data_IF_513433159646
#
_entry.id   IF_513433159646
#
_cell.length_a   1.000
_cell.length_b   1.000
_cell.length_c   1.000
_cell.angle_alpha   90.00
_cell.angle_beta   90.00
_cell.angle_gamma   90.00
#
_symmetry.space_group_name_H-M   'P 1'
#
loop_
_entity.id
_entity.type
_entity.pdbx_description
1 polymer ?
#
# COMPACT_ATOMS: atom_id res chain seq x y z
N UNK A 1 -27.64 -32.24 -22.29
CA UNK A 1 -27.38 -32.53 -21.28
C UNK A 1 -26.65 -32.09 -20.07
N UNK A 2 -27.21 -31.46 -18.87
CA UNK A 2 -26.56 -31.28 -18.03
C UNK A 2 -26.03 -32.09 -17.30
N UNK A 3 -24.53 -32.29 -17.14
CA UNK A 3 -23.78 -33.49 -16.40
C UNK A 3 -24.17 -32.90 -14.37
N UNK A 4 -25.39 -34.15 -14.19
CA UNK A 4 -25.16 -33.90 -12.86
C UNK A 4 -24.78 -34.67 -11.44
N UNK A 5 -23.49 -35.15 -12.53
CA UNK A 5 -22.96 -36.54 -11.32
C UNK A 5 -22.01 -35.09 -10.40
N UNK A 6 -21.90 -35.53 -9.39
CA UNK A 6 -21.17 -34.55 -8.23
C UNK A 6 -19.37 -35.31 -9.04
N UNK A 7 -18.69 -34.53 -9.03
CA UNK A 7 -17.43 -34.76 -9.49
C UNK A 7 -16.79 -35.15 -7.85
N UNK A 8 -15.73 -36.66 -8.19
CA UNK A 8 -14.50 -37.19 -6.90
C UNK A 8 -13.79 -35.21 -6.32
N UNK A 9 -13.78 -35.83 -5.12
CA UNK A 9 -12.57 -35.02 -4.65
C UNK A 9 -11.08 -34.53 -4.75
N UNK A 10 -10.70 -33.83 -5.51
CA UNK A 10 -9.11 -33.71 -6.02
C UNK A 10 -8.75 -33.54 -4.68
N UNK A 11 -7.20 -34.32 -4.31
CA UNK A 11 -6.58 -33.71 -3.51
C UNK A 11 -5.66 -32.32 -4.15
N UNK A 12 -5.16 -31.97 -2.94
CA UNK A 12 -4.66 -30.47 -3.19
C UNK A 12 -3.51 -30.41 -3.78
N UNK A 13 -2.48 -31.29 -4.26
CA UNK A 13 -1.59 -31.30 -4.88
C UNK A 13 -1.93 -31.15 -6.48
N UNK A 14 -3.03 -32.06 -6.90
CA UNK A 14 -3.81 -32.17 -7.99
C UNK A 14 -4.50 -30.70 -8.40
N UNK A 15 -5.27 -29.97 -7.24
CA UNK A 15 -6.33 -28.53 -7.53
C UNK A 15 -4.77 -27.73 -7.48
N UNK A 16 -3.87 -27.49 -7.44
CA UNK A 16 -2.65 -26.63 -7.67
C UNK A 16 -1.78 -26.42 -8.96
N UNK A 17 -1.94 -28.06 -9.59
CA UNK A 17 -1.45 -28.87 -10.12
C UNK A 17 -1.19 -27.92 -11.98
N UNK A 18 -0.05 -27.26 -12.81
CA UNK A 18 -0.21 -26.71 -14.00
C UNK A 18 0.33 -27.64 -15.19
N UNK A 19 0.62 -28.76 -14.33
CA UNK A 19 1.91 -29.70 -15.08
C UNK A 19 0.72 -30.14 -16.43
N UNK A 20 1.17 -30.01 -17.35
CA UNK A 20 0.97 -29.76 -18.76
C UNK A 20 0.50 -28.55 -19.55
N UNK A 21 0.41 -27.84 -18.75
CA UNK A 21 -0.66 -26.71 -19.00
C UNK A 21 0.47 -25.36 -19.66
N UNK A 22 -0.21 -24.46 -20.54
CA UNK A 22 1.25 -23.61 -21.08
C UNK A 22 0.33 -22.23 -20.58
N UNK A 23 1.27 -21.45 -20.58
CA UNK A 23 0.92 -19.82 -19.99
C UNK A 23 1.71 -18.80 -21.02
N UNK A 24 1.36 -18.04 -20.85
CA UNK A 24 1.40 -16.58 -21.46
C UNK A 24 1.66 -15.14 -20.69
N UNK A 25 2.52 -15.14 -19.85
CA UNK A 25 2.92 -14.00 -19.14
C UNK A 25 3.61 -12.65 -19.55
N UNK A 26 2.78 -11.43 -19.62
CA UNK A 26 3.16 -9.98 -19.94
C UNK A 26 3.92 -9.68 -18.68
N UNK A 27 4.45 -8.60 -19.32
CA UNK A 27 5.62 -8.21 -18.23
C UNK A 27 6.43 -9.30 -17.59
N UNK A 28 6.78 -10.58 -18.13
CA UNK A 28 7.40 -11.56 -17.12
C UNK A 28 8.73 -11.58 -16.45
N UNK A 29 9.33 -10.26 -17.00
CA UNK A 29 10.71 -10.83 -16.73
C UNK A 29 10.90 -9.54 -15.65
N UNK A 30 10.02 -9.21 -14.54
CA UNK A 30 10.39 -8.04 -13.50
C UNK A 30 9.21 -8.34 -12.26
N UNK A 31 9.37 -8.24 -11.55
CA UNK A 31 8.65 -7.87 -10.22
C UNK A 31 7.25 -8.98 -10.23
N UNK A 32 5.91 -8.12 -10.51
CA UNK A 32 4.88 -9.26 -10.01
C UNK A 32 5.04 -10.27 -11.02
N UNK A 33 4.81 -10.01 -12.32
CA UNK A 33 4.95 -11.18 -13.37
C UNK A 33 6.18 -12.19 -13.40
N UNK A 34 7.45 -11.51 -12.66
CA UNK A 34 8.58 -12.92 -12.80
C UNK A 34 8.07 -13.67 -11.35
N UNK A 35 7.52 -13.28 -10.43
CA UNK A 35 7.03 -13.93 -9.28
C UNK A 35 5.75 -15.38 -9.17
N UNK A 36 4.69 -14.58 -10.97
CA UNK A 36 4.02 -15.81 -11.28
C UNK A 36 4.73 -16.36 -11.84
N UNK A 37 6.00 -16.43 -12.85
CA UNK A 37 6.69 -17.03 -13.56
C UNK A 37 6.99 -18.85 -12.64
N UNK A 38 7.65 -17.72 -11.60
CA UNK A 38 8.16 -18.83 -10.71
C UNK A 38 7.36 -19.39 -9.89
N UNK A 39 6.04 -19.39 -9.68
CA UNK A 39 4.76 -19.90 -9.04
C UNK A 39 4.29 -21.04 -9.87
N UNK A 40 3.82 -20.65 -11.43
CA UNK A 40 3.58 -21.36 -12.17
C UNK A 40 4.34 -22.49 -12.60
N UNK A 41 5.48 -22.49 -12.75
CA UNK A 41 7.05 -23.19 -13.66
C UNK A 41 6.86 -24.00 -12.31
N UNK A 42 6.69 -23.84 -10.98
CA UNK A 42 6.77 -24.88 -9.55
C UNK A 42 5.45 -25.78 -9.78
N UNK A 43 4.42 -25.13 -10.51
CA UNK A 43 3.04 -25.49 -10.25
C UNK A 43 3.19 -26.64 -11.75
N UNK A 44 4.32 -27.05 -12.70
CA UNK A 44 4.63 -27.74 -13.71
C UNK A 44 4.40 -26.97 -15.10
N UNK A 45 4.10 -25.63 -15.15
CA UNK A 45 3.59 -25.11 -16.39
C UNK A 45 4.95 -24.42 -17.05
N UNK A 46 4.44 -24.78 -18.63
CA UNK A 46 5.33 -24.29 -19.33
C UNK A 46 5.12 -22.68 -19.61
N UNK A 47 5.93 -21.81 -19.86
CA UNK A 47 5.80 -20.37 -19.83
C UNK A 47 6.40 -19.98 -20.76
N UNK A 48 5.54 -18.89 -21.79
CA UNK A 48 6.23 -17.66 -22.37
C UNK A 48 5.79 -16.86 -21.66
N UNK A 49 6.90 -15.95 -21.64
CA UNK A 49 7.45 -14.51 -20.76
C UNK A 49 7.23 -13.46 -21.81
N UNK A 50 6.33 -12.59 -21.98
CA UNK A 50 6.75 -11.31 -23.24
C UNK A 50 6.67 -9.58 -22.38
N UNK A 51 7.50 -8.90 -23.05
CA UNK A 51 7.72 -7.53 -23.19
C UNK A 51 8.37 -7.18 -24.51
N UNK A 52 9.17 -5.55 -23.83
CA UNK A 52 9.87 -4.65 -24.65
C UNK A 52 10.90 -4.76 -24.74
N UNK A 53 11.57 -5.36 -23.60
CA UNK A 53 13.05 -5.14 -23.52
C UNK A 53 13.45 -7.03 -23.44
N UNK A 54 14.19 -6.97 -24.52
CA UNK A 54 14.58 -8.36 -24.89
C UNK A 54 16.04 -9.09 -24.07
N UNK A 55 16.47 -8.34 -23.93
CA UNK A 55 17.78 -8.35 -22.90
C UNK A 55 17.50 -9.25 -21.05
N UNK A 56 16.26 -8.31 -20.48
CA UNK A 56 15.79 -8.63 -19.73
C UNK A 56 14.92 -9.82 -19.54
N UNK A 57 14.35 -10.01 -20.74
CA UNK A 57 13.45 -11.33 -20.92
C UNK A 57 14.26 -12.62 -21.07
N UNK A 58 15.62 -12.48 -22.04
CA UNK A 58 16.48 -13.20 -22.29
C UNK A 58 17.00 -13.40 -20.66
N UNK A 59 17.77 -12.82 -20.09
CA UNK A 59 18.18 -13.14 -18.70
C UNK A 59 17.32 -13.60 -18.12
N UNK A 60 15.57 -13.47 -17.67
CA UNK A 60 14.48 -14.16 -17.00
C UNK A 60 14.70 -15.15 -17.61
N UNK A 61 14.49 -15.74 -18.68
CA UNK A 61 14.28 -17.25 -19.48
C UNK A 61 15.39 -18.06 -18.93
N UNK A 62 16.68 -17.57 -18.91
CA UNK A 62 18.73 -18.20 -18.13
C UNK A 62 17.89 -18.47 -16.79
N UNK A 63 17.42 -17.75 -15.82
CA UNK A 63 17.48 -18.16 -14.92
C UNK A 63 16.26 -18.85 -14.52
N UNK A 64 15.28 -19.90 -14.87
CA UNK A 64 14.51 -20.45 -15.36
C UNK A 64 15.10 -21.26 -15.69
N UNK A 65 15.95 -21.54 -16.92
CA UNK A 65 16.22 -22.80 -17.32
C UNK A 65 17.31 -23.22 -16.62
N UNK A 66 17.77 -22.80 -16.32
CA UNK A 66 18.78 -23.28 -14.93
C UNK A 66 18.60 -24.25 -14.02
N UNK A 67 17.21 -23.66 -13.74
CA UNK A 67 16.40 -24.95 -12.94
C UNK A 67 15.53 -25.56 -13.60
N UNK A 68 16.07 -25.91 -14.42
CA UNK A 68 15.22 -26.74 -15.32
C UNK A 68 13.94 -26.77 -15.33
N UNK A 69 13.32 -25.34 -15.05
CA UNK A 69 12.08 -24.55 -15.79
C UNK A 69 11.70 -23.85 -17.21
N UNK A 70 10.67 -24.64 -17.23
CA UNK A 70 10.49 -24.58 -19.42
C UNK A 70 10.22 -23.35 -19.45
N UNK A 71 10.71 -22.04 -19.78
CA UNK A 71 10.31 -21.07 -20.23
C UNK A 71 11.35 -20.36 -20.95
N UNK A 72 9.96 -19.97 -22.48
CA UNK A 72 10.54 -19.24 -23.28
C UNK A 72 10.35 -17.70 -23.40
N UNK A 73 11.08 -17.24 -24.13
CA UNK A 73 10.74 -15.40 -24.21
C UNK A 73 10.20 -15.42 -25.83
N UNK A 74 9.45 -14.14 -25.58
CA UNK A 74 9.34 -13.67 -26.95
C UNK A 74 8.92 -11.75 -26.82
N UNK A 75 10.05 -10.90 -27.73
CA UNK A 75 9.73 -9.61 -27.46
C UNK A 75 8.41 -9.24 -28.34
N UNK A 76 7.73 -8.45 -27.47
CA UNK A 76 6.42 -7.59 -27.94
C UNK A 76 6.58 -6.68 -27.23
N UNK A 77 5.35 -5.16 -27.91
CA UNK A 77 4.43 -4.26 -27.45
C UNK A 77 3.79 -4.85 -27.38
N UNK A 78 2.99 -4.75 -26.36
CA UNK A 78 1.48 -5.11 -26.28
C UNK A 78 0.55 -4.11 -26.51
N UNK A 79 1.13 -3.03 -26.49
CA UNK A 79 0.49 -1.52 -27.15
C UNK A 79 0.18 -1.95 -29.04
N UNK A 80 0.96 -2.89 -29.19
CA UNK A 80 0.93 -2.93 -30.70
C UNK A 80 -0.09 -4.18 -30.97
N UNK A 81 -1.60 -4.00 -31.63
CA UNK A 81 -2.15 -5.26 -31.95
C UNK A 81 -1.39 -6.25 -32.86
N UNK A 82 -0.70 -5.77 -33.28
CA UNK A 82 -0.30 -7.51 -34.19
C UNK A 82 1.05 -8.45 -33.81
N UNK A 83 1.41 -7.17 -32.70
CA UNK A 83 2.06 -8.30 -31.62
C UNK A 83 1.43 -8.98 -30.47
N UNK A 84 0.22 -8.86 -30.39
CA UNK A 84 -0.58 -9.41 -29.54
C UNK A 84 -0.71 -11.10 -30.19
N UNK A 85 -0.76 -10.94 -31.37
CA UNK A 85 -1.25 -12.05 -32.09
C UNK A 85 0.09 -13.22 -32.52
N UNK A 86 1.14 -12.27 -32.29
CA UNK A 86 2.81 -13.15 -32.54
C UNK A 86 3.29 -13.95 -31.38
N UNK A 87 2.33 -13.15 -30.13
CA UNK A 87 2.90 -13.96 -28.94
C UNK A 87 2.06 -15.17 -28.83
N UNK A 88 0.69 -15.39 -28.93
CA UNK A 88 -0.05 -16.22 -28.91
C UNK A 88 0.64 -17.17 -30.49
N UNK A 89 0.97 -16.71 -31.08
CA UNK A 89 1.52 -17.59 -32.75
C UNK A 89 2.86 -18.74 -31.85
N UNK A 90 3.77 -17.48 -31.00
CA UNK A 90 4.99 -18.19 -30.41
C UNK A 90 4.52 -19.12 -29.43
N UNK A 91 3.89 -19.21 -28.49
CA UNK A 91 3.72 -20.18 -27.74
C UNK A 91 3.05 -20.75 -28.24
N UNK A 92 2.08 -21.08 -28.77
CA UNK A 92 1.48 -22.60 -29.85
C UNK A 92 2.46 -23.22 -30.40
N UNK A 93 3.10 -22.41 -31.21
CA UNK A 93 4.60 -22.74 -32.11
C UNK A 93 5.34 -23.59 -31.34
N UNK A 94 5.92 -23.30 -30.08
CA UNK A 94 7.11 -23.49 -29.08
C UNK A 94 6.53 -24.79 -28.29
N UNK A 95 5.28 -24.60 -27.34
CA UNK A 95 4.56 -25.58 -26.63
C UNK A 95 3.73 -26.10 -27.20
N UNK A 96 2.46 -25.95 -28.33
CA UNK A 96 1.82 -26.63 -28.92
C UNK A 96 0.31 -26.25 -28.44
N UNK A 97 -0.04 -25.66 -27.70
CA UNK A 97 -0.97 -25.10 -26.76
C UNK A 97 -1.13 -23.98 -26.27
N UNK A 98 -2.03 -23.67 -26.03
CA UNK A 98 -2.46 -22.36 -24.53
C UNK A 98 -3.46 -22.43 -23.31
N UNK A 99 -3.22 -22.21 -22.87
CA UNK A 99 -3.82 -22.68 -21.17
C UNK A 99 -4.66 -21.97 -20.34
N UNK A 100 -3.42 -20.61 -20.19
CA UNK A 100 -3.02 -19.48 -19.07
C UNK A 100 -3.02 -18.31 -20.40
N UNK A 101 -3.27 -17.28 -20.11
CA UNK A 101 -3.12 -15.84 -20.24
C UNK A 101 -2.98 -15.21 -19.13
N UNK A 102 -2.21 -14.19 -18.46
CA UNK A 102 -2.08 -13.21 -17.11
C UNK A 102 -1.71 -12.14 -18.59
N UNK A 103 -2.61 -11.02 -18.74
CA UNK A 103 -2.44 -9.73 -18.58
C UNK A 103 -1.45 -8.75 -17.42
N UNK A 104 -0.50 -8.56 -17.49
CA UNK A 104 0.31 -8.31 -16.20
C UNK A 104 0.74 -7.24 -16.38
N UNK A 105 1.49 -7.06 -17.95
CA UNK A 105 2.39 -5.35 -18.63
C UNK A 105 1.44 -4.35 -18.29
N UNK A 106 1.80 -3.10 -17.39
CA UNK A 106 1.36 -2.00 -17.49
C UNK A 106 2.53 -0.96 -17.57
N UNK A 107 1.42 0.15 -17.88
CA UNK A 107 2.43 1.37 -17.80
C UNK A 107 1.23 2.53 -16.88
N UNK A 108 2.32 3.31 -16.20
CA UNK A 108 1.64 3.54 -14.84
C UNK A 108 2.04 5.41 -14.47
N UNK A 109 1.37 6.02 -15.60
CA UNK A 109 2.15 7.46 -15.73
C UNK A 109 1.88 8.04 -13.97
N UNK A 110 2.14 8.83 -13.15
CA UNK A 110 2.17 9.85 -12.55
C UNK A 110 1.90 11.08 -12.75
N UNK A 111 0.37 11.34 -13.01
CA UNK A 111 0.41 12.99 -14.32
C UNK A 111 -0.68 13.57 -13.78
N UNK A 112 -0.62 14.72 -12.77
CA UNK A 112 -2.25 15.43 -12.76
C UNK A 112 -3.20 15.65 -14.02
N UNK A 113 -4.53 15.30 -13.54
CA UNK A 113 -5.03 15.67 -14.96
C UNK A 113 -4.86 16.81 -15.66
N UNK A 114 -4.49 17.99 -15.25
CA UNK A 114 -4.69 19.07 -15.66
C UNK A 114 -2.65 19.47 -16.45
N UNK A 115 -2.37 18.40 -16.59
CA UNK A 115 -0.70 18.33 -17.21
C UNK A 115 -0.41 17.03 -17.63
N UNK A 116 -1.54 15.98 -17.88
CA UNK A 116 -2.23 14.89 -18.67
C UNK A 116 -1.69 15.36 -20.08
N UNK A 117 -1.19 15.04 -21.09
CA UNK A 117 -0.87 14.78 -22.56
C UNK A 117 -1.76 14.40 -23.48
N UNK A 118 -2.13 14.04 -24.31
CA UNK A 118 -2.70 12.59 -25.28
C UNK A 118 -1.68 11.91 -25.66
N UNK A 119 -0.35 12.18 -25.86
CA UNK A 119 0.20 11.02 -25.89
C UNK A 119 0.69 10.53 -24.79
N UNK A 120 0.86 10.92 -23.55
CA UNK A 120 0.49 9.99 -22.09
C UNK A 120 -0.57 9.22 -21.66
N UNK A 121 -1.53 10.12 -22.34
CA UNK A 121 -2.87 9.47 -21.84
C UNK A 121 -2.55 8.05 -22.77
N UNK A 122 -3.04 8.18 -24.09
CA UNK A 122 -2.93 7.10 -25.28
C UNK A 122 -2.42 5.80 -24.89
N UNK A 123 -0.66 6.42 -24.77
CA UNK A 123 0.20 5.16 -24.32
C UNK A 123 -0.24 4.31 -23.25
N UNK A 124 -0.79 5.01 -22.02
CA UNK A 124 -1.28 4.84 -20.82
C UNK A 124 -2.54 3.53 -21.49
N UNK A 125 -3.47 3.96 -22.01
CA UNK A 125 -4.81 3.24 -22.77
C UNK A 125 -4.38 2.32 -23.76
N UNK A 126 -3.42 2.18 -24.59
CA UNK A 126 -2.78 1.52 -25.84
C UNK A 126 -2.39 0.20 -24.91
N UNK A 127 -1.16 0.23 -23.72
CA UNK A 127 -0.68 -0.50 -22.68
C UNK A 127 -2.03 -1.08 -22.45
N UNK A 128 -2.31 -0.58 -21.25
CA UNK A 128 -3.31 -1.25 -20.67
C UNK A 128 -4.62 -1.66 -20.75
N UNK A 129 -5.55 -1.12 -21.16
CA UNK A 129 -6.89 -0.97 -21.62
C UNK A 129 -6.87 -2.17 -23.31
N UNK A 130 -6.06 -1.61 -24.31
CA UNK A 130 -6.21 -1.76 -25.96
C UNK A 130 -5.49 -3.62 -25.58
N UNK A 131 -4.10 -3.35 -24.89
CA UNK A 131 -3.69 -4.74 -25.04
C UNK A 131 -3.84 -5.42 -24.34
N UNK A 132 -4.09 -5.27 -23.22
CA UNK A 132 -5.06 -6.40 -22.36
C UNK A 132 -6.43 -6.70 -23.14
N UNK A 133 -7.01 -5.75 -23.98
CA UNK A 133 -8.19 -6.61 -24.52
C UNK A 133 -7.78 -7.26 -25.46
N UNK A 134 -6.22 -7.46 -26.14
CA UNK A 134 -6.23 -8.10 -27.54
C UNK A 134 -5.43 -8.97 -27.31
N UNK A 135 -4.73 -9.30 -26.49
CA UNK A 135 -4.36 -10.35 -25.79
C UNK A 135 -5.03 -10.98 -25.45
N UNK A 136 -6.08 -11.06 -24.95
CA UNK A 136 -7.27 -11.66 -24.30
C UNK A 136 -8.08 -12.27 -25.25
N UNK A 137 -8.33 -11.40 -26.29
CA UNK A 137 -9.05 -11.65 -27.72
C UNK A 137 -8.80 -13.20 -28.35
N UNK A 138 -6.98 -12.41 -28.80
CA UNK A 138 -6.38 -13.97 -29.59
C UNK A 138 -6.25 -15.06 -28.66
N UNK A 139 -5.82 -14.80 -27.49
CA UNK A 139 -5.68 -15.76 -26.26
C UNK A 139 -7.32 -16.77 -26.74
N UNK A 140 -8.41 -16.23 -26.31
CA UNK A 140 -9.75 -16.80 -26.33
C UNK A 140 -9.90 -17.19 -27.67
N UNK A 141 -9.72 -16.72 -29.10
CA UNK A 141 -10.20 -17.20 -30.11
C UNK A 141 -8.87 -18.51 -30.25
N UNK A 142 -7.88 -18.73 -29.86
CA UNK A 142 -7.03 -20.33 -30.44
C UNK A 142 -7.48 -21.33 -28.52
N UNK A 143 -8.00 -20.78 -27.68
CA UNK A 143 -8.38 -21.48 -26.57
C UNK A 143 -9.81 -21.88 -27.20
N UNK A 144 -11.01 -21.13 -27.47
CA UNK A 144 -11.88 -21.93 -28.07
C UNK A 144 -11.96 -22.90 -29.20
N UNK A 145 -10.94 -22.65 -30.51
CA UNK A 145 -10.27 -23.63 -31.61
C UNK A 145 -9.88 -24.41 -30.75
N UNK A 146 -9.23 -24.66 -29.10
CA UNK A 146 -8.63 -25.78 -29.18
C UNK A 146 -9.96 -26.23 -27.94
N UNK A 147 -10.52 -25.96 -27.84
CA UNK A 147 -11.56 -26.81 -27.17
C UNK A 147 -11.75 -27.40 -26.02
N UNK A 148 -10.51 -27.07 -25.23
CA UNK A 148 -9.96 -27.79 -23.98
C UNK A 148 -10.50 -26.45 -22.89
N UNK A 149 -11.64 -25.38 -23.23
CA UNK A 149 -10.99 -24.13 -22.53
C UNK A 149 -9.97 -23.34 -22.06
N UNK A 150 -9.81 -22.83 -20.60
CA UNK A 150 -9.05 -21.73 -20.64
C UNK A 150 -9.01 -21.03 -19.23
N UNK A 151 -8.25 -20.32 -19.04
CA UNK A 151 -7.61 -18.97 -17.79
C UNK A 151 -7.07 -17.52 -18.61
N UNK A 152 -7.59 -16.88 -18.12
CA UNK A 152 -7.52 -15.53 -18.64
C UNK A 152 -7.58 -14.56 -17.40
N UNK A 153 -6.55 -14.39 -16.80
CA UNK A 153 -6.35 -13.38 -15.68
C UNK A 153 -5.95 -11.95 -15.94
N UNK A 154 -7.02 -10.51 -16.02
CA UNK A 154 -6.36 -9.53 -16.12
C UNK A 154 -6.06 -8.78 -14.78
N UNK A 155 -4.73 -7.97 -15.02
CA UNK A 155 -3.85 -7.47 -13.66
C UNK A 155 -4.82 -5.97 -13.76
N UNK A 156 -5.68 -5.34 -12.85
CA UNK A 156 -6.22 -4.04 -12.37
C UNK A 156 -5.61 -3.47 -11.31
N UNK A 157 -6.13 -2.71 -10.84
CA UNK A 157 -5.68 -1.82 -9.77
C UNK A 157 -6.76 -1.18 -8.64
N UNK A 158 -6.26 -1.38 -7.71
CA UNK A 158 -6.86 -0.23 -6.51
C UNK A 158 -7.28 1.20 -6.89
N UNK A 159 -6.48 1.47 -7.52
CA UNK A 159 -6.44 2.73 -8.19
C UNK A 159 -7.83 3.13 -8.95
N UNK A 160 -8.47 2.33 -9.66
CA UNK A 160 -9.34 1.83 -10.28
C UNK A 160 -10.14 1.63 -9.62
N UNK A 161 -10.32 1.21 -8.46
CA UNK A 161 -11.89 1.13 -7.97
C UNK A 161 -12.16 2.55 -6.90
N UNK A 162 -10.37 2.99 -6.15
CA UNK A 162 -10.23 4.41 -5.53
C UNK A 162 -9.75 5.41 -6.36
N UNK A 163 -10.31 6.76 -6.06
CA UNK A 163 -9.34 7.34 -7.13
C UNK A 163 -8.31 7.83 -6.54
N UNK A 164 -7.50 7.99 -7.37
CA UNK A 164 -5.84 8.21 -6.51
C UNK A 164 -5.14 8.68 -7.48
N UNK A 165 -5.16 9.89 -6.94
CA UNK A 165 -4.12 10.78 -8.04
C UNK A 165 -2.98 11.10 -7.33
N UNK A 166 -2.00 10.80 -8.72
CA UNK A 166 -2.11 11.16 -9.76
C UNK A 166 -2.01 10.45 -11.02
N UNK A 167 -2.87 9.53 -10.74
CA UNK A 167 -3.09 8.40 -11.65
C UNK A 167 -3.83 8.51 -12.56
N UNK A 168 -4.50 9.34 -12.62
CA UNK A 168 -5.67 9.41 -13.90
C UNK A 168 -6.09 8.28 -15.16
N UNK A 169 -5.20 8.95 -15.84
CA UNK A 169 -4.88 8.02 -17.22
C UNK A 169 -5.20 6.53 -16.80
N UNK A 170 -4.13 5.76 -15.82
CA UNK A 170 -4.18 4.27 -15.29
C UNK A 170 -5.38 3.85 -14.76
N UNK A 171 -5.75 4.67 -13.47
CA UNK A 171 -6.95 4.46 -12.74
C UNK A 171 -8.19 3.86 -13.90
N UNK A 172 -8.32 5.27 -15.29
CA UNK A 172 -9.30 4.85 -16.04
C UNK A 172 -9.38 3.45 -16.85
N UNK A 173 -7.83 3.37 -17.44
CA UNK A 173 -7.27 2.26 -18.12
C UNK A 173 -7.84 1.03 -17.66
N UNK A 174 -7.46 0.79 -16.01
CA UNK A 174 -7.71 -0.01 -15.12
C UNK A 174 -9.18 -0.51 -15.50
N UNK A 175 -10.06 0.75 -15.17
CA UNK A 175 -11.26 0.63 -15.41
C UNK A 175 -12.08 -0.06 -16.73
N UNK A 176 -11.60 0.60 -17.68
CA UNK A 176 -11.86 -0.31 -18.82
C UNK A 176 -11.53 -1.88 -18.65
N UNK A 177 -10.62 -1.86 -18.17
CA UNK A 177 -10.31 -3.57 -18.00
C UNK A 177 -11.19 -4.40 -17.08
N UNK A 178 -11.46 -3.52 -16.45
CA UNK A 178 -12.45 -3.92 -15.31
C UNK A 178 -13.83 -4.72 -15.88
N UNK A 179 -14.55 -3.54 -17.38
CA UNK A 179 -15.62 -3.84 -17.81
C UNK A 179 -14.89 -4.95 -19.14
N UNK A 180 -14.32 -4.75 -19.42
CA UNK A 180 -13.53 -5.67 -20.11
C UNK A 180 -13.71 -7.48 -20.10
N UNK A 181 -12.98 -7.51 -18.53
CA UNK A 181 -13.05 -9.07 -17.69
C UNK A 181 -14.59 -9.48 -17.93
N UNK A 182 -15.45 -8.92 -17.17
CA UNK A 182 -16.51 -9.58 -16.85
C UNK A 182 -17.40 -9.61 -18.31
N UNK A 183 -17.29 -8.91 -18.68
CA UNK A 183 -18.03 -8.92 -20.51
C UNK A 183 -17.60 -10.21 -20.69
N UNK A 184 -15.65 -10.50 -20.86
CA UNK A 184 -15.10 -11.67 -21.63
C UNK A 184 -15.99 -13.08 -20.82
N UNK A 185 -15.72 -12.53 -19.93
CA UNK A 185 -16.06 -13.57 -18.83
C UNK A 185 -17.77 -14.28 -19.23
N UNK A 186 -18.68 -13.38 -19.16
CA UNK A 186 -19.77 -13.95 -19.72
C UNK A 186 -19.48 -14.87 -21.18
N UNK A 187 -18.96 -13.82 -22.12
CA UNK A 187 -19.32 -14.34 -23.49
C UNK A 187 -18.00 -15.75 -23.64
N UNK A 188 -17.49 -15.80 -22.79
CA UNK A 188 -16.57 -16.85 -23.23
C UNK A 188 -16.65 -18.33 -22.32
N UNK A 189 -17.48 -18.43 -21.41
CA UNK A 189 -17.65 -19.24 -20.36
C UNK A 189 -18.81 -20.58 -21.16
N UNK A 190 -19.15 -20.41 -21.88
CA UNK A 190 -19.88 -21.15 -22.91
C UNK A 190 -18.50 -21.73 -23.22
N UNK A 191 -17.36 -21.62 -23.54
CA UNK A 191 -16.53 -22.29 -24.26
C UNK A 191 -15.38 -22.77 -22.84
N UNK A 192 -15.72 -22.73 -21.35
CA UNK A 192 -15.26 -22.99 -20.44
C UNK A 192 -13.90 -22.46 -20.47
N UNK A 193 -14.03 -21.31 -20.20
CA UNK A 193 -13.03 -20.15 -20.63
C UNK A 193 -13.00 -19.41 -19.17
N UNK A 194 -12.42 -19.46 -18.04
CA UNK A 194 -12.98 -18.02 -16.98
C UNK A 194 -12.13 -16.87 -17.64
N UNK A 195 -12.71 -15.88 -17.05
CA UNK A 195 -11.76 -14.25 -16.74
C UNK A 195 -12.19 -13.99 -15.83
N UNK A 196 -10.57 -13.37 -14.95
CA UNK A 196 -10.87 -12.66 -13.45
C UNK A 196 -10.20 -11.44 -13.72
N UNK A 197 -9.99 -10.69 -12.90
CA UNK A 197 -9.40 -9.79 -12.51
C UNK A 197 -8.44 -10.32 -11.47
N UNK A 198 -7.06 -9.56 -11.03
CA UNK A 198 -6.25 -9.85 -9.98
C UNK A 198 -5.74 -8.23 -9.66
N UNK A 199 -6.29 -7.80 -8.21
CA UNK A 199 -5.95 -6.52 -8.05
C UNK A 199 -5.33 -6.23 -7.54
N UNK A 200 -3.76 -5.55 -7.44
CA UNK A 200 -2.99 -4.87 -6.66
C UNK A 200 -2.97 -4.15 -5.83
N UNK A 201 -2.83 -3.97 -4.79
CA UNK A 201 -2.35 -2.54 -3.62
C UNK A 201 -1.14 -2.14 -3.57
N UNK A 202 -0.54 -1.12 -2.88
CA UNK A 202 0.80 -1.38 -3.00
C UNK A 202 1.75 -2.14 -2.74
N UNK A 203 2.40 -3.02 -3.66
CA UNK A 203 3.03 -3.70 -3.58
C UNK A 203 5.08 -3.19 -3.54
N UNK A 204 5.10 -3.86 -2.84
CA UNK A 204 6.96 -3.68 -3.03
C UNK A 204 7.77 -4.58 -3.82
N UNK A 205 8.00 -3.90 -4.86
CA UNK A 205 8.83 -4.81 -6.05
C UNK A 205 10.18 -4.17 -5.79
N UNK A 206 11.22 -4.95 -6.41
CA UNK A 206 13.03 -4.76 -6.02
C UNK A 206 13.23 -3.49 -6.54
N UNK A 207 12.55 -2.51 -7.43
CA UNK A 207 12.86 -1.27 -8.16
C UNK A 207 12.29 -0.01 -6.87
N UNK A 208 11.37 -0.47 -6.65
CA UNK A 208 10.64 -0.02 -5.60
C UNK A 208 11.95 -0.24 -4.41
N UNK A 209 12.40 -1.05 -3.71
CA UNK A 209 12.93 -0.99 -2.50
C UNK A 209 14.66 -0.45 -2.77
N UNK A 210 14.68 -0.49 -4.24
CA UNK A 210 16.53 -0.13 -4.34
C UNK A 210 15.97 1.94 -4.79
N UNK A 211 14.58 2.51 -4.54
CA UNK A 211 14.84 3.70 -4.52
C UNK A 211 14.46 4.19 -3.11
N UNK A 212 13.73 3.21 -2.06
CA UNK A 212 13.64 3.22 -1.05
C UNK A 212 15.03 3.50 0.10
N UNK A 213 16.09 2.69 -0.72
CA UNK A 213 16.99 2.45 0.06
C UNK A 213 18.13 3.54 -0.40
N UNK A 214 17.87 4.52 -1.42
CA UNK A 214 18.21 6.02 -1.75
C UNK A 214 19.31 5.19 -3.11
N UNK A 215 19.46 4.25 -3.36
CA UNK A 215 20.05 3.84 -4.55
C UNK A 215 19.96 5.01 -5.74
N UNK A 216 20.71 5.98 -5.86
CA UNK A 216 20.86 7.00 -6.73
C UNK A 216 20.39 6.58 -8.61
N UNK A 217 20.89 5.56 -8.75
CA UNK A 217 21.53 5.12 -10.05
C UNK A 217 19.96 4.66 -10.38
N UNK A 218 19.23 3.95 -9.55
CA UNK A 218 18.13 3.33 -9.84
C UNK A 218 16.90 4.63 -9.67
N UNK A 219 17.35 5.58 -8.60
CA UNK A 219 16.20 6.81 -8.95
C UNK A 219 16.40 7.60 -10.17
N UNK A 220 17.37 7.63 -10.58
CA UNK A 220 17.55 8.44 -12.01
C UNK A 220 16.81 7.43 -13.06
N UNK A 221 17.05 6.13 -12.96
CA UNK A 221 16.76 5.31 -13.77
C UNK A 221 15.36 5.27 -13.78
N UNK A 222 14.51 5.18 -12.41
CA UNK A 222 13.07 5.53 -11.99
C UNK A 222 12.15 6.57 -12.99
N UNK A 223 13.12 7.88 -12.65
CA UNK A 223 12.66 9.10 -12.68
C UNK A 223 12.82 9.00 -14.68
N UNK A 224 13.84 8.77 -15.10
CA UNK A 224 13.70 8.44 -16.63
C UNK A 224 13.03 7.31 -17.35
N UNK A 225 11.98 6.12 -16.46
CA UNK A 225 11.57 5.08 -17.59
C UNK A 225 10.15 6.06 -16.84
N UNK A 226 10.01 6.88 -15.85
CA UNK A 226 8.42 7.00 -15.48
C UNK A 226 8.12 8.89 -15.68
N UNK A 227 9.27 9.78 -16.11
CA UNK A 227 9.50 10.80 -16.44
C UNK A 227 8.88 11.94 -15.28
N UNK A 228 8.16 13.33 -15.83
CA UNK A 228 7.85 13.89 -14.26
C UNK A 228 6.91 12.74 -13.13
N UNK A 229 6.52 11.93 -13.78
CA UNK A 229 5.47 10.91 -12.78
C UNK A 229 7.00 10.52 -11.32
N UNK A 230 7.93 10.59 -11.93
CA UNK A 230 9.07 9.66 -10.93
C UNK A 230 9.95 10.58 -10.39
N UNK A 231 9.56 12.15 -10.89
CA UNK A 231 10.26 12.97 -10.46
C UNK A 231 9.76 13.85 -9.22
N UNK A 232 8.31 13.42 -9.34
CA UNK A 232 7.05 13.72 -8.21
C UNK A 232 7.44 12.79 -7.11
N UNK A 233 7.45 11.52 -7.57
CA UNK A 233 7.52 10.73 -6.78
C UNK A 233 8.45 10.63 -5.47
N UNK A 234 10.09 10.69 -6.44
CA UNK A 234 10.97 11.24 -5.96
C UNK A 234 11.12 12.30 -4.79
N UNK A 235 10.84 13.37 -5.63
CA UNK A 235 10.27 14.89 -4.74
C UNK A 235 9.44 15.02 -3.51
N UNK A 236 8.54 13.82 -3.18
CA UNK A 236 7.40 13.96 -2.29
C UNK A 236 8.36 12.98 -1.34
N UNK A 237 9.30 11.69 -1.88
CA UNK A 237 9.60 11.16 -0.72
C UNK A 237 10.97 11.12 0.16
N UNK A 238 11.76 12.05 -0.83
CA UNK A 238 13.38 11.64 -0.67
C UNK A 238 13.60 13.39 0.87
N UNK A 239 12.41 14.01 1.05
CA UNK A 239 12.22 14.57 2.23
C UNK A 239 11.83 14.14 3.15
N UNK A 240 11.60 12.77 3.44
CA UNK A 240 10.86 12.04 4.79
C UNK A 240 12.07 11.18 4.89
N UNK A 241 12.46 10.74 6.58
CA UNK A 241 13.42 9.79 7.20
C UNK A 241 12.76 8.80 6.79
N UNK A 242 13.94 8.15 6.83
CA UNK A 242 13.59 6.47 6.88
C UNK A 242 11.94 5.91 7.96
N UNK A 243 12.42 6.81 8.73
CA UNK A 243 11.54 5.83 10.00
C UNK A 243 9.68 6.54 9.77
N UNK A 244 10.05 7.96 9.76
CA UNK A 244 8.46 8.51 8.86
C UNK A 244 7.62 7.86 7.72
N UNK A 245 8.79 7.49 6.42
CA UNK A 245 8.14 6.70 5.80
C UNK A 245 7.38 5.20 5.94
N UNK A 246 8.69 4.72 6.85
CA UNK A 246 7.77 3.69 7.66
C UNK A 246 6.75 3.17 8.37
N UNK A 247 6.34 4.35 8.97
CA UNK A 247 5.35 4.68 9.97
C UNK A 247 4.52 4.95 8.90
N UNK A 248 4.57 5.85 8.27
CA UNK A 248 3.31 6.25 7.22
C UNK A 248 2.71 5.13 6.24
N UNK A 249 3.98 3.92 5.79
CA UNK A 249 3.47 2.78 5.69
C UNK A 249 2.99 2.23 6.42
N UNK A 250 3.03 1.81 7.61
CA UNK A 250 2.24 1.09 8.74
C UNK A 250 0.79 1.92 8.78
N UNK A 251 0.66 3.15 8.22
CA UNK A 251 -0.64 3.43 8.79
C UNK A 251 -1.50 3.05 7.60
N UNK A 252 -1.18 3.50 6.44
CA UNK A 252 -1.78 3.06 5.43
C UNK A 252 -1.89 1.82 4.95
N UNK A 253 -1.20 0.65 5.65
CA UNK A 253 -1.43 -0.53 5.21
C UNK A 253 -2.49 -1.13 6.80
N UNK A 254 -3.22 -1.67 6.93
CA UNK A 254 -3.67 -2.29 7.84
C UNK A 254 -3.62 -3.76 8.01
N UNK A 255 -2.86 -4.64 7.42
CA UNK A 255 -2.27 -5.45 7.30
C UNK A 255 -0.60 -5.57 8.21
N UNK A 256 -0.50 -4.19 8.56
CA UNK A 256 0.83 -3.60 8.89
C UNK A 256 2.70 -4.13 8.19
N UNK A 257 1.45 -4.44 6.52
CA UNK A 257 2.94 -4.52 6.34
C UNK A 257 2.33 -3.70 4.18
N UNK A 258 3.48 -3.88 3.49
CA UNK A 258 3.33 -3.91 1.97
C UNK A 258 2.89 -5.47 1.38
N UNK A 259 1.93 -5.15 0.44
CA UNK A 259 2.41 -6.11 -0.22
C UNK A 259 3.65 -6.74 -0.81
N UNK A 260 4.15 -8.11 -1.26
CA UNK A 260 5.04 -8.92 -2.23
C UNK A 260 4.58 -9.25 -3.44
N UNK A 261 5.62 -8.95 -4.41
CA UNK A 261 5.00 -10.19 -5.90
C UNK A 261 4.33 -11.30 -5.50
N UNK A 262 4.96 -12.08 -4.37
CA UNK A 262 4.55 -13.23 -4.36
C UNK A 262 3.19 -13.09 -3.56
N UNK A 263 2.48 -12.26 -3.07
CA UNK A 263 1.38 -12.10 -2.56
C UNK A 263 0.36 -12.30 -3.17
N UNK A 264 0.81 -11.73 -5.12
CA UNK A 264 0.00 -11.75 -5.92
C UNK A 264 0.04 -12.79 -7.21
N UNK A 265 1.22 -13.52 -6.95
CA UNK A 265 1.66 -14.62 -7.61
C UNK A 265 0.59 -16.01 -7.00
N UNK A 266 0.58 -16.10 -5.93
CA UNK A 266 -0.49 -16.86 -5.05
C UNK A 266 -1.69 -16.76 -5.64
N UNK A 267 -2.60 -15.79 -5.39
CA UNK A 267 -3.14 -15.43 -5.94
C UNK A 267 -3.99 -15.96 -7.65
N UNK A 268 -3.27 -15.35 -8.09
CA UNK A 268 -3.12 -15.98 -9.90
C UNK A 268 -2.89 -17.07 -9.74
N UNK A 269 -2.14 -17.54 -9.14
CA UNK A 269 -1.60 -19.44 -9.10
C UNK A 269 -3.29 -19.76 -9.03
N UNK A 270 -4.13 -19.60 -7.85
CA UNK A 270 -5.19 -20.00 -7.42
C UNK A 270 -6.49 -19.72 -8.49
N UNK A 271 -6.49 -18.21 -9.59
CA UNK A 271 -7.20 -18.19 -10.49
C UNK A 271 -6.88 -19.27 -11.46
N UNK A 272 -5.53 -19.30 -12.18
CA UNK A 272 -5.19 -20.37 -13.43
C UNK A 272 -5.30 -21.60 -12.83
N UNK A 273 -5.58 -22.49 -11.77
CA UNK A 273 -5.72 -23.54 -11.38
C UNK A 273 -7.20 -24.24 -11.36
N UNK A 274 -6.86 -25.91 -10.98
CA UNK A 274 -8.41 -25.98 -10.71
C UNK A 274 -8.59 -25.64 -9.50
N UNK A 275 -8.39 -24.99 -8.80
CA UNK A 275 -8.93 -24.07 -7.54
C UNK A 275 -9.94 -23.19 -7.89
N UNK A 276 -9.80 -22.15 -8.94
CA UNK A 276 -10.29 -21.08 -9.88
C UNK A 276 -11.57 -21.60 -10.89
N UNK A 277 -11.45 -23.10 -10.87
CA UNK A 277 -12.23 -23.85 -12.20
C UNK A 277 -13.67 -22.84 -12.72
N UNK A 278 -14.57 -22.78 -11.42
CA UNK A 278 -15.96 -21.92 -11.63
C UNK A 278 -15.82 -20.71 -11.09
N UNK A 279 -14.62 -20.39 -10.78
CA UNK A 279 -14.60 -18.50 -10.82
C UNK A 279 -14.10 -17.76 -11.74
N UNK A 280 -15.34 -17.15 -12.58
CA UNK A 280 -15.41 -16.39 -13.77
C UNK A 280 -16.09 -15.13 -13.70
N UNK A 281 -15.70 -13.70 -13.83
CA UNK A 281 -16.10 -12.25 -14.16
C UNK A 281 -15.47 -12.31 -12.42
N UNK A 282 -15.04 -12.04 -11.81
CA UNK A 282 -14.56 -11.57 -10.32
C UNK A 282 -13.14 -10.83 -10.47
N UNK A 283 -13.09 -10.05 -9.42
CA UNK A 283 -12.34 -9.75 -9.20
C UNK A 283 -11.32 -10.06 -7.71
N UNK A 284 -10.48 -10.28 -7.66
CA UNK A 284 -9.43 -10.77 -6.42
C UNK A 284 -8.73 -9.31 -6.07
N UNK A 285 -8.86 -8.95 -4.87
CA UNK A 285 -8.25 -7.43 -4.12
C UNK A 285 -7.16 -8.04 -3.67
N UNK A 286 -6.19 -8.25 -3.48
CA UNK A 286 -4.46 -8.64 -2.92
C UNK A 286 -4.02 -6.83 -2.11
N UNK A 287 -4.61 -6.45 -1.23
CA UNK A 287 -3.63 -4.88 -0.95
C UNK A 287 -3.81 -4.74 0.15
N UNK A 288 -4.04 -6.00 0.88
CA UNK A 288 -3.95 -6.38 3.01
C UNK A 288 -4.94 -5.10 3.74
N UNK A 289 -5.98 -4.89 2.77
CA UNK A 289 -7.12 -4.25 3.60
C UNK A 289 -7.19 -2.56 3.01
N UNK A 290 -6.15 -2.01 2.31
CA UNK A 290 -5.53 -1.18 1.87
C UNK A 290 -6.68 -0.28 1.69
N UNK A 291 -7.42 -0.85 0.69
CA UNK A 291 -8.38 0.04 -0.26
C UNK A 291 -9.63 0.50 0.34
N UNK A 292 -9.98 -0.48 1.36
CA UNK A 292 -11.10 -0.81 1.58
C UNK A 292 -11.20 0.15 3.46
N UNK A 293 -9.84 0.88 3.96
CA UNK A 293 -9.69 1.28 5.06
C UNK A 293 -10.45 2.57 4.81
N UNK A 294 -11.36 2.67 6.34
CA UNK A 294 -12.07 4.27 6.88
C UNK A 294 -10.96 4.96 7.11
N UNK A 295 -11.23 6.17 6.38
CA UNK A 295 -10.45 7.15 6.26
C UNK A 295 -10.68 7.85 8.10
N UNK A 296 -11.55 7.73 8.54
CA UNK A 296 -12.13 8.71 9.44
C UNK A 296 -10.94 7.75 10.98
N UNK A 297 -10.78 6.23 10.55
CA UNK A 297 -10.47 5.17 11.80
C UNK A 297 -9.23 5.84 11.59
N UNK A 298 -8.15 5.80 11.06
CA UNK A 298 -7.11 6.27 10.53
C UNK A 298 -6.41 7.81 11.18
N UNK A 299 -7.32 8.94 11.02
CA UNK A 299 -7.12 9.96 11.58
C UNK A 299 -7.99 9.83 13.21
N UNK A 300 -9.49 9.05 13.22
CA UNK A 300 -9.04 8.70 15.08
C UNK A 300 -7.95 8.18 15.53
N UNK A 301 -7.17 7.02 14.79
CA UNK A 301 -5.99 6.74 15.93
C UNK A 301 -4.92 7.55 15.97
N UNK A 302 -4.91 8.62 15.17
CA UNK A 302 -3.85 9.88 15.46
C UNK A 302 -4.70 11.13 16.13
N UNK A 303 -5.45 11.51 16.34
CA UNK A 303 -6.20 12.36 17.42
C UNK A 303 -6.94 11.46 18.46
N UNK A 304 -6.70 10.24 19.18
CA UNK A 304 -6.86 9.99 20.13
C UNK A 304 -5.54 9.34 20.98
N UNK A 305 -4.24 9.27 19.96
CA UNK A 305 -3.47 8.78 20.67
C UNK A 305 -3.07 7.19 20.85
N UNK A 306 -4.31 6.62 20.90
CA UNK A 306 -4.59 4.76 20.64
C UNK A 306 -3.98 4.04 19.63
N UNK A 307 -2.51 3.81 20.13
CA UNK A 307 -1.95 2.61 20.02
C UNK A 307 -3.26 1.71 20.57
N UNK A 308 -3.45 1.53 19.63
CA UNK A 308 -4.55 0.32 19.65
C UNK A 308 -2.94 -1.08 19.29
N UNK A 309 -2.75 -1.09 20.93
CA UNK A 309 -2.17 -2.34 21.36
C UNK A 309 -2.84 -3.21 21.14
N UNK A 310 -2.61 -4.52 20.85
CA UNK A 310 -3.52 -5.91 20.67
C UNK A 310 -4.05 -5.82 22.29
N UNK A 311 -4.97 -6.25 22.85
CA UNK A 311 -4.99 -6.96 23.95
C UNK A 311 -4.19 -8.27 24.24
N UNK A 312 -3.52 -7.96 24.34
CA UNK A 312 -2.52 -9.58 24.99
C UNK A 312 -3.43 -9.50 26.48
N UNK A 313 -4.77 -10.35 26.03
CA UNK A 313 -5.16 -11.23 27.43
C UNK A 313 -3.65 -12.32 27.97
N UNK A 314 -3.28 -11.33 28.38
CA UNK A 314 -2.25 -12.34 29.48
C UNK A 314 -3.09 -12.05 30.99
N UNK A 315 -3.17 -13.74 31.21
CA UNK A 315 -4.17 -13.83 32.29
C UNK A 315 -3.00 -13.30 33.55
N UNK A 316 -3.00 -12.69 33.88
CA UNK A 316 -2.55 -11.85 35.38
C UNK A 316 -4.04 -11.45 36.71
N UNK A 317 -4.55 -12.23 36.50
CA UNK A 317 -5.08 -12.67 37.77
C UNK A 317 -3.95 -13.27 39.27
N UNK A 318 -3.22 -12.23 39.30
CA UNK A 318 -2.45 -12.38 40.62
C UNK A 318 -1.71 -11.26 41.33
N UNK A 319 -2.74 -10.79 42.53
CA UNK A 319 -2.06 -10.29 43.89
C UNK A 319 -0.81 -8.91 43.27
N UNK A 320 -2.18 -7.80 43.66
CA UNK A 320 -1.30 -7.10 44.98
C UNK A 320 -2.21 -6.37 45.24
N UNK A 321 -3.27 -7.09 46.59
CA UNK A 321 -4.34 -5.87 47.49
C UNK A 321 -2.76 -4.99 47.99
N UNK A 322 -3.41 -4.07 48.91
CA UNK A 322 -1.84 -3.19 50.27
C UNK A 322 -0.89 -2.39 49.28
N UNK A 323 -1.75 -0.84 48.81
CA UNK A 323 -0.76 -0.21 50.06
C UNK A 323 -1.55 1.07 50.07
N UNK A 324 -2.26 1.15 51.23
CA UNK A 324 -2.96 2.95 51.39
C UNK A 324 -1.73 3.10 52.91
N UNK A 325 -0.98 4.11 52.00
CA UNK A 325 -0.35 4.97 52.66
C UNK A 325 -1.10 6.25 52.59
N UNK A 326 -1.38 6.58 53.77
CA UNK A 326 -2.06 8.35 54.07
C UNK A 326 -0.96 9.61 54.00
N UNK A 327 -0.80 10.02 52.77
CA UNK A 327 -0.27 10.93 52.31
C UNK A 327 -0.90 12.72 53.24
N UNK A 328 -0.12 12.63 54.04
CA UNK A 328 -0.35 13.78 55.22
C UNK A 328 -0.69 15.42 54.18
N UNK A 329 -1.74 15.59 54.50
CA UNK A 329 -1.51 17.64 54.09
C UNK A 329 -0.47 17.99 54.52
N UNK A 330 0.33 18.38 53.39
CA UNK A 330 1.31 19.65 53.42
C UNK A 330 2.42 19.80 51.99
N UNK A 331 2.39 19.84 51.48
CA UNK A 331 2.37 21.73 50.68
C UNK A 331 1.99 21.48 49.53
N UNK A 332 0.98 22.37 49.09
CA UNK A 332 0.51 23.10 47.67
C UNK A 332 1.62 23.73 46.79
N UNK A 333 2.43 23.08 46.45
CA UNK A 333 3.54 24.12 45.40
C UNK A 333 3.01 24.07 44.22
N UNK A 334 2.15 24.58 43.26
CA UNK A 334 2.05 25.26 42.35
C UNK A 334 1.09 26.18 41.92
N UNK A 335 1.71 27.23 43.42
CA UNK A 335 1.28 28.52 43.03
C UNK A 335 2.56 29.59 42.57
N UNK A 336 2.47 30.17 41.67
CA UNK A 336 3.61 31.08 41.45
C UNK A 336 3.60 31.20 39.62
N UNK A 337 4.44 31.45 39.51
CA UNK A 337 4.54 31.98 37.66
C UNK A 337 6.32 31.66 37.35
N UNK A 338 6.13 30.63 36.50
CA UNK A 338 7.65 30.44 35.52
C UNK A 338 7.41 30.79 34.10
N UNK A 339 8.59 31.05 33.67
CA UNK A 339 9.03 31.63 32.43
C UNK A 339 10.09 31.22 31.48
N UNK A 340 9.79 30.26 30.12
CA UNK A 340 10.85 29.40 29.74
C UNK A 340 10.92 30.28 28.50
N UNK A 341 12.16 30.46 27.87
CA UNK A 341 12.23 30.34 26.52
C UNK A 341 12.59 29.46 25.46
N UNK A 342 12.01 29.18 24.56
CA UNK A 342 12.14 28.30 23.23
C UNK A 342 11.55 28.93 21.93
N UNK A 343 12.53 27.52 21.25
CA UNK A 343 12.92 27.91 19.47
C UNK A 343 11.53 27.43 19.48
N UNK A 344 10.77 28.30 18.45
CA UNK A 344 9.80 27.09 17.92
C UNK A 344 9.63 27.58 16.22
N UNK A 345 9.00 26.52 15.46
CA UNK A 345 9.23 26.87 14.08
C UNK A 345 8.60 28.03 13.47
N UNK A 346 7.93 29.11 14.57
CA UNK A 346 7.40 30.18 14.30
C UNK A 346 8.38 31.84 15.01
N UNK A 347 9.74 31.03 15.32
CA UNK A 347 10.48 32.11 16.02
C UNK A 347 10.60 31.54 17.41
N UNK A 348 11.56 32.38 18.27
CA UNK A 348 12.02 32.64 19.67
C UNK A 348 11.04 32.96 19.96
N UNK A 349 10.42 32.21 21.00
CA UNK A 349 9.04 32.89 21.94
C UNK A 349 9.69 32.25 23.25
N UNK A 350 8.73 33.77 24.32
CA UNK A 350 8.78 33.45 25.40
C UNK A 350 7.87 32.72 25.97
N UNK A 351 7.67 31.59 26.92
CA UNK A 351 6.33 30.91 27.13
C UNK A 351 6.41 31.22 28.66
N UNK A 352 4.99 31.84 28.84
CA UNK A 352 5.19 32.42 30.43
C UNK A 352 3.78 30.97 31.12
N UNK A 353 4.28 30.44 31.90
CA UNK A 353 2.91 30.00 32.89
C UNK A 353 2.99 30.57 34.40
N UNK A 354 1.66 30.58 34.64
CA UNK A 354 0.84 31.19 35.61
C UNK A 354 -0.21 30.43 36.39
N UNK A 355 -0.03 29.49 37.53
CA UNK A 355 -0.68 28.72 38.07
C UNK A 355 -1.35 29.30 39.82
N UNK A 356 -2.52 28.45 39.86
CA UNK A 356 -3.08 28.60 40.79
C UNK A 356 -3.32 27.25 41.21
N UNK A 357 -3.16 27.07 42.86
CA UNK A 357 -3.66 25.35 43.05
C UNK A 357 -4.46 25.48 44.03
N UNK A 358 -5.59 24.70 44.05
CA UNK A 358 -6.57 24.57 45.01
C UNK A 358 -6.95 23.08 45.45
N UNK A 359 -6.77 22.30 46.14
CA UNK A 359 -6.60 20.46 46.31
C UNK A 359 -5.76 20.30 45.02
N UNK A 360 -6.12 19.26 44.44
CA UNK A 360 -6.03 18.56 43.47
C UNK A 360 -5.94 19.56 41.79
N UNK A 361 -6.69 20.54 41.82
CA UNK A 361 -7.37 21.46 40.91
C UNK A 361 -6.14 22.29 40.50
N UNK A 362 -5.97 22.60 39.10
CA UNK A 362 -4.53 23.51 38.91
C UNK A 362 -5.40 24.35 37.95
N UNK A 363 -5.28 25.88 38.29
CA UNK A 363 -5.92 26.88 37.55
C UNK A 363 -5.10 28.23 36.82
N UNK A 364 -5.03 28.58 35.88
CA UNK A 364 -4.28 29.35 35.14
C UNK A 364 -4.30 29.68 34.01
N UNK A 365 -3.53 30.58 33.60
CA UNK A 365 -2.71 30.49 32.41
C UNK A 365 -1.07 30.70 31.32
N UNK A 366 -1.69 30.31 30.15
CA UNK A 366 -0.24 30.40 29.53
C UNK A 366 -0.09 31.89 28.30
N UNK A 367 0.84 32.44 28.64
CA UNK A 367 1.03 33.57 27.86
C UNK A 367 2.27 33.04 26.91
N UNK A 368 1.76 33.39 24.99
CA UNK A 368 2.91 32.79 24.51
C UNK A 368 2.73 34.63 23.45
N UNK A 369 3.51 34.55 22.95
CA UNK A 369 4.19 36.04 22.07
C UNK A 369 3.00 36.72 22.20
N UNK A 370 3.15 37.72 24.09
CA UNK A 370 1.85 38.13 24.35
C UNK A 370 0.28 37.89 24.15
N UNK A 371 0.15 37.13 23.81
CA UNK A 371 -0.94 36.62 23.92
C UNK A 371 -1.50 35.35 25.07
N UNK A 372 -2.57 36.31 25.99
CA UNK A 372 -2.49 35.00 27.78
C UNK A 372 -3.90 34.18 27.25
N UNK A 373 -3.58 32.66 27.47
CA UNK A 373 -4.43 31.70 27.21
C UNK A 373 -4.98 31.21 28.36
N UNK A 374 -6.24 30.94 28.58
CA UNK A 374 -6.07 30.14 30.20
C UNK A 374 -6.47 28.76 29.66
N UNK A 375 -6.03 28.05 30.89
CA UNK A 375 -5.43 26.21 31.04
C UNK A 375 -6.96 25.88 31.76
N UNK A 376 -7.66 24.40 30.59
CA UNK A 376 -8.75 23.96 30.91
C UNK A 376 -8.26 22.07 31.19
N UNK A 377 -8.63 21.50 32.58
CA UNK A 377 -8.78 20.53 32.88
C UNK A 377 -7.15 20.76 33.73
N UNK A 378 -6.53 21.26 34.45
CA UNK A 378 -5.53 21.55 35.27
C UNK A 378 -5.99 20.59 36.30
N UNK A 379 -4.39 20.02 36.53
CA UNK A 379 -4.40 19.00 37.81
C UNK A 379 -3.16 18.72 38.71
N UNK A 380 -2.98 18.94 39.25
CA UNK A 380 -1.88 18.68 40.56
C UNK A 380 -1.50 17.70 41.77
N UNK A 381 -0.65 17.02 41.27
CA UNK A 381 -0.34 15.75 42.53
C UNK A 381 0.94 15.83 42.75
N UNK A 382 1.11 15.91 44.02
CA UNK A 382 2.47 16.54 44.43
C UNK A 382 3.02 17.97 43.99
N UNK A 383 4.45 17.24 42.78
CA UNK A 383 5.56 18.33 42.29
C UNK A 383 5.37 17.84 40.48
N UNK A 384 3.85 16.80 40.43
CA UNK A 384 3.77 17.30 38.36
C UNK A 384 2.51 17.80 38.61
N UNK A 385 2.57 18.03 37.43
CA UNK A 385 0.89 19.03 36.75
C UNK A 385 1.15 18.74 35.53
N UNK A 386 -0.67 18.96 35.37
CA UNK A 386 -0.97 18.70 33.60
C UNK A 386 -2.13 19.31 32.82
N UNK A 387 -2.28 19.83 32.33
CA UNK A 387 -3.02 20.84 31.71
C UNK A 387 -3.32 20.79 30.24
N UNK A 388 -4.56 21.18 29.63
CA UNK A 388 -4.38 21.55 28.23
C UNK A 388 -5.03 23.15 27.90
N UNK A 389 -4.52 23.53 26.74
CA UNK A 389 -4.79 25.02 26.32
C UNK A 389 -4.99 24.78 24.85
N UNK A 390 -5.56 25.86 24.12
CA UNK A 390 -6.10 26.15 22.90
C UNK A 390 -4.96 27.29 22.39
N UNK A 391 -4.32 26.67 20.98
CA UNK A 391 -3.65 27.92 20.27
C UNK A 391 -4.03 28.09 19.06
N UNK A 392 -4.05 29.02 18.79
CA UNK A 392 -4.15 29.64 17.42
C UNK A 392 -3.36 29.53 16.11
N UNK A 393 -2.74 28.75 15.48
CA UNK A 393 -1.92 28.35 14.66
C UNK A 393 -2.46 28.55 13.20
N UNK A 394 -2.73 29.40 12.60
CA UNK A 394 -2.86 30.39 11.53
C UNK A 394 -4.39 30.30 11.38
N UNK A 395 -5.02 29.82 10.19
CA UNK A 395 -6.53 29.49 10.51
C UNK A 395 -7.12 28.35 11.15
N UNK A 396 -5.99 27.70 12.35
CA UNK A 396 -6.70 26.51 12.81
C UNK A 396 -6.62 26.37 14.64
N UNK A 397 -7.35 26.46 15.64
CA UNK A 397 -7.11 25.92 16.59
C UNK A 397 -6.16 24.45 16.57
N UNK A 398 -5.23 24.69 17.78
CA UNK A 398 -4.32 23.77 17.71
C UNK A 398 -4.86 23.40 19.42
N UNK A 399 -5.06 22.46 19.75
CA UNK A 399 -5.24 21.80 21.30
C UNK A 399 -4.11 21.54 21.66
N UNK A 400 -3.21 21.53 22.92
CA UNK A 400 -1.63 21.62 23.40
C UNK A 400 -2.24 21.08 25.03
N UNK A 401 -1.61 19.49 24.99
CA UNK A 401 -1.51 18.93 26.15
C UNK A 401 0.03 19.59 26.83
N UNK A 402 -0.33 19.73 28.02
CA UNK A 402 1.20 20.06 28.79
C UNK A 402 1.32 19.00 29.89
N UNK A 403 2.32 18.52 29.97
CA UNK A 403 2.46 17.54 31.75
C UNK A 403 4.40 18.31 32.00
N UNK A 404 4.28 18.47 33.07
CA UNK A 404 5.30 18.67 33.84
C UNK A 404 5.25 18.42 35.03
N UNK A 405 6.85 19.02 35.64
CA UNK A 405 7.57 18.45 37.24
C UNK A 405 7.99 20.03 37.60
N UNK A 406 7.52 20.21 38.65
CA UNK A 406 8.01 21.53 39.68
C UNK A 406 9.08 21.02 40.60
N UNK A 407 10.60 21.36 40.33
CA UNK A 407 11.56 21.13 41.29
C UNK A 407 12.02 22.44 41.65
N UNK A 408 12.13 22.55 42.60
CA UNK A 408 12.12 24.51 43.30
C UNK A 408 11.24 25.29 42.81
N UNK A 409 12.40 26.13 42.03
CA UNK A 409 12.07 27.46 41.35
C UNK A 409 12.50 26.42 39.71
N UNK A 410 12.21 25.58 39.11
CA UNK A 410 12.28 25.23 38.24
C UNK A 410 11.07 24.30 37.27
N UNK A 411 10.33 24.68 36.49
CA UNK A 411 9.08 23.73 36.26
C UNK A 411 9.97 23.21 34.56
N UNK A 412 10.12 22.04 34.78
CA UNK A 412 10.54 21.00 33.14
C UNK A 412 9.42 20.03 33.52
N UNK A 413 9.27 20.04 31.75
CA UNK A 413 8.06 19.53 30.80
C UNK A 413 8.11 18.93 29.52
N UNK A 414 6.83 18.81 28.84
CA UNK A 414 6.80 18.75 27.57
C UNK A 414 5.73 19.38 27.12
N UNK A 415 5.69 19.82 26.09
CA UNK A 415 4.48 20.62 25.00
C UNK A 415 3.82 19.08 24.03
N UNK A 416 2.66 18.68 24.37
CA UNK A 416 2.22 18.14 23.04
C UNK A 416 1.34 19.00 22.16
N UNK A 417 1.82 19.16 20.89
CA UNK A 417 0.96 19.39 20.09
C UNK A 417 0.69 18.24 19.20
N UNK A 418 -0.98 18.62 18.15
CA UNK A 418 -1.14 17.10 17.06
C UNK A 418 0.07 16.56 16.78
N UNK A 419 1.07 17.15 15.93
CA UNK A 419 2.01 17.18 14.69
C UNK A 419 3.66 16.97 15.95
N UNK A 420 3.42 17.31 16.30
CA UNK A 420 5.13 17.58 17.22
C UNK A 420 5.06 17.53 18.72
N UNK A 421 5.92 17.23 19.71
CA UNK A 421 6.56 17.40 20.91
C UNK A 421 7.29 18.25 21.22
N UNK A 422 7.39 19.26 22.20
CA UNK A 422 8.78 19.60 22.43
C UNK A 422 8.58 20.00 23.90
N UNK A 423 10.27 19.63 24.69
CA UNK A 423 10.33 19.71 25.74
C UNK A 423 10.60 21.18 25.96
N UNK A 424 10.26 21.58 27.56
CA UNK A 424 10.61 22.86 28.14
C UNK A 424 11.56 23.04 29.26
N UNK A 425 12.27 23.66 29.55
CA UNK A 425 12.75 23.92 31.14
C UNK A 425 12.15 25.73 31.07
N UNK A 426 11.70 25.42 32.52
CA UNK A 426 10.69 27.37 32.70
C UNK A 426 11.80 27.57 34.07
N UNK A 427 11.62 28.86 34.17
CA UNK A 427 12.63 29.36 35.61
C UNK A 427 11.24 30.38 36.41
N UNK A 428 11.24 29.79 37.92
CA UNK A 428 10.19 30.64 38.33
C UNK A 428 10.66 32.46 38.49
N UNK A 429 9.67 33.25 37.94
CA UNK A 429 10.06 34.56 38.08
C UNK A 429 9.27 35.56 39.01
#
# INVERSE_FOLDING_TARGET
>A
MFDFTVPKVKALNELLSLEGRVAIITGGSRGIGKQIVSRFTEAGAKVVITGRGLEALQKTQADFQIKGAPVSCFQADVSNVADSQKVIDFAVKTYGRLDILVNNAASFPFCDARSMTEEVWDKCFDTDAKGTFFMSKFAAEYMIRQGEGGRIINFMSTAALNPTGPLIAYGAAKQAVWYVTRTMAQEFAPYHITVNAATPGATMTDERLAVFAGDQSQLETFVEKTGNSGLSFVKNTSTLSSDMLTDMMKQAMPMGRTGFPDDLAKAVLFLASDMGEYVTGQNITVDGAQSIQNPMAGMMKQVTGSTSDVLEDSDEDSECESFVEEINAKTAVADGSWTAHMETPMGKNDLTFRFTSNGDILTGSVSIAGNTIGIEKGRVNGDRISFHFQMKAGLMKAAVKVSGKICGDTLSGELKLPVASMPFEARRI
#
